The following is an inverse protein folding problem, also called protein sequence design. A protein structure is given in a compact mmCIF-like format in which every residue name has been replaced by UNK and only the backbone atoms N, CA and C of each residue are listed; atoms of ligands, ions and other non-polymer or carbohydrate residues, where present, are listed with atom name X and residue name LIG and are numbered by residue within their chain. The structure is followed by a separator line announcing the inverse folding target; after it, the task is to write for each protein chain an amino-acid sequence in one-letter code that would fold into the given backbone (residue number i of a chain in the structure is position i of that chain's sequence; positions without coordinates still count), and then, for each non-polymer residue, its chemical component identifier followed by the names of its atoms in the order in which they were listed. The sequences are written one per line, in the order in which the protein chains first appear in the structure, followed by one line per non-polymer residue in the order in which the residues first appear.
data_IF_055931320154
#
_entry.id   IF_055931320154
#
_cell.length_a   1.000
_cell.length_b   1.000
_cell.length_c   1.000
_cell.angle_alpha   90.00
_cell.angle_beta   90.00
_cell.angle_gamma   90.00
#
_symmetry.space_group_name_H-M   'P 1'
#
loop_
_entity.id
_entity.type
_entity.pdbx_description
1 polymer ?
#
# COMPACT_ATOMS: atom_id res chain seq x y z
N UNK A 1 -31.59 -10.02 -11.49
CA UNK A 1 -30.05 -9.92 -10.75
C UNK A 1 -29.69 -8.81 -11.52
N UNK A 2 -29.67 -7.79 -10.92
CA UNK A 2 -28.60 -6.29 -11.40
C UNK A 2 -27.37 -6.70 -11.51
N UNK A 3 -26.21 -6.55 -12.05
CA UNK A 3 -24.62 -6.92 -12.88
C UNK A 3 -24.35 -5.60 -11.38
N UNK A 4 -23.24 -6.02 -10.58
CA UNK A 4 -22.67 -4.70 -9.52
C UNK A 4 -21.38 -4.91 -10.44
N UNK A 5 -21.15 -3.52 -11.10
CA UNK A 5 -19.95 -2.86 -11.63
C UNK A 5 -19.29 -2.80 -10.70
N UNK A 6 -20.15 -1.40 -9.86
CA UNK A 6 -19.97 -0.34 -9.05
C UNK A 6 -18.69 -0.93 -8.19
N UNK A 7 -18.99 -2.36 -7.40
CA UNK A 7 -18.03 -2.62 -6.37
C UNK A 7 -17.19 -2.91 -6.76
N UNK A 8 -16.40 -3.17 -8.30
CA UNK A 8 -14.92 -3.32 -8.48
C UNK A 8 -15.15 -2.06 -8.82
N UNK A 9 -14.73 -0.72 -9.41
CA UNK A 9 -14.33 0.50 -9.55
C UNK A 9 -13.96 1.17 -8.33
N UNK A 10 -14.54 0.67 -7.19
CA UNK A 10 -14.28 1.83 -5.80
C UNK A 10 -13.27 0.50 -5.37
N UNK A 11 -13.06 -0.82 -5.24
CA UNK A 11 -12.23 -1.46 -5.08
C UNK A 11 -10.90 -1.32 -6.13
N UNK A 12 -11.01 -0.89 -7.12
CA UNK A 12 -9.87 -0.68 -7.48
C UNK A 12 -9.37 0.78 -7.53
N UNK A 13 -10.33 2.04 -7.38
CA UNK A 13 -9.84 3.18 -6.35
C UNK A 13 -9.12 3.54 -5.71
N UNK A 14 -9.57 2.76 -4.37
CA UNK A 14 -8.81 2.98 -2.68
C UNK A 14 -7.98 1.61 -2.76
N UNK A 15 -7.41 0.72 -4.15
CA UNK A 15 -6.37 0.27 -4.12
C UNK A 15 -5.24 1.30 -5.02
N UNK A 16 -5.46 1.78 -5.95
CA UNK A 16 -4.58 2.67 -6.75
C UNK A 16 -4.47 4.53 -5.64
N UNK A 17 -5.28 4.39 -4.75
CA UNK A 17 -5.08 5.61 -3.89
C UNK A 17 -3.96 5.17 -2.88
N UNK A 18 -4.38 3.74 -2.30
CA UNK A 18 -3.43 3.23 -1.00
C UNK A 18 -1.63 3.63 -1.60
N UNK A 19 -1.99 3.01 -2.89
CA UNK A 19 -0.55 2.78 -3.55
C UNK A 19 -0.20 4.34 -3.78
N UNK A 20 -0.42 5.09 -4.52
CA UNK A 20 -0.38 6.70 -4.87
C UNK A 20 0.37 7.14 -3.47
N UNK A 21 -0.60 6.97 -2.61
CA UNK A 21 -0.18 7.70 -1.22
C UNK A 21 1.66 7.27 -0.84
N UNK A 22 1.81 6.17 -0.79
CA UNK A 22 3.14 5.34 -0.50
C UNK A 22 4.01 6.28 -1.03
N UNK A 23 3.68 6.29 -2.78
CA UNK A 23 4.44 6.26 -3.51
C UNK A 23 4.63 8.48 -3.49
N UNK A 24 4.33 8.88 -3.52
CA UNK A 24 4.01 10.34 -2.81
C UNK A 24 4.81 10.45 -1.45
N UNK A 25 4.64 9.83 -0.59
CA UNK A 25 5.55 10.36 0.81
C UNK A 25 7.10 9.49 0.32
N UNK A 26 7.44 8.76 -0.27
CA UNK A 26 8.26 8.25 -0.45
C UNK A 26 9.53 9.20 -1.88
N UNK A 27 8.71 9.82 -2.80
CA UNK A 27 8.88 11.29 -3.01
C UNK A 27 9.19 12.27 -2.37
N UNK A 28 8.26 12.78 -1.69
CA UNK A 28 8.96 13.31 -0.55
C UNK A 28 9.86 13.69 0.21
N UNK A 29 10.17 12.34 0.37
CA UNK A 29 11.18 11.64 1.49
C UNK A 29 12.53 11.69 0.67
N UNK A 30 12.61 11.41 -0.28
CA UNK A 30 13.70 11.59 -1.13
C UNK A 30 14.23 13.10 -1.35
N UNK A 31 13.42 13.71 -1.54
CA UNK A 31 13.97 15.34 -1.94
C UNK A 31 14.28 16.02 -0.49
N UNK A 32 13.98 15.46 0.71
CA UNK A 32 14.84 15.41 1.86
C UNK A 32 16.32 14.38 2.47
N UNK A 33 16.65 13.97 1.45
CA UNK A 33 17.17 12.85 1.42
C UNK A 33 17.07 12.03 2.26
N UNK A 34 16.14 11.51 2.98
CA UNK A 34 15.52 10.43 3.44
C UNK A 34 15.15 9.15 3.15
N UNK A 35 15.06 8.20 3.50
CA UNK A 35 15.23 7.13 2.99
C UNK A 35 14.52 5.50 4.08
N UNK A 36 13.30 5.16 4.04
CA UNK A 36 13.57 3.85 5.07
C UNK A 36 14.55 2.79 4.33
N UNK A 37 14.91 2.11 5.28
CA UNK A 37 16.22 1.22 5.50
C UNK A 37 15.40 0.10 4.70
N UNK A 38 15.71 -0.91 3.85
CA UNK A 38 15.01 -2.27 3.44
C UNK A 38 14.16 -3.21 4.84
N UNK A 39 14.80 -3.25 6.03
CA UNK A 39 14.01 -3.46 7.34
C UNK A 39 12.79 -3.04 7.53
N UNK A 40 12.49 -1.86 7.43
CA UNK A 40 11.42 -1.14 7.45
C UNK A 40 10.54 -0.44 6.97
N UNK A 41 11.17 -1.08 5.52
CA UNK A 41 10.26 -1.76 4.34
C UNK A 41 9.42 -2.86 4.83
N UNK A 42 10.55 -3.66 4.83
CA UNK A 42 9.49 -5.37 4.90
C UNK A 42 8.76 -4.95 6.28
N UNK A 43 9.33 -4.50 7.36
CA UNK A 43 7.95 -4.42 8.62
C UNK A 43 6.63 -3.91 7.78
N UNK A 44 6.94 -2.85 7.47
CA UNK A 44 5.85 -1.93 7.08
C UNK A 44 4.77 -3.22 6.36
N UNK A 45 5.41 -3.50 4.51
CA UNK A 45 4.87 -4.42 4.50
C UNK A 45 3.88 -5.63 5.26
N UNK A 46 4.54 -6.21 6.10
CA UNK A 46 3.90 -6.82 7.27
C UNK A 46 2.64 -6.25 7.67
N UNK A 47 2.81 -4.99 8.08
CA UNK A 47 1.76 -4.58 8.56
C UNK A 47 0.55 -3.97 7.85
N UNK A 48 1.02 -4.03 6.51
CA UNK A 48 -0.21 -3.58 5.74
C UNK A 48 -0.77 -4.38 5.21
N UNK A 49 0.08 -5.21 4.71
CA UNK A 49 -0.48 -6.95 4.76
C UNK A 49 -1.71 -8.05 5.87
N UNK A 50 -1.25 -7.70 7.03
CA UNK A 50 -1.80 -8.08 8.31
C UNK A 50 -3.33 -7.10 8.20
N UNK A 51 -3.48 -5.53 8.13
CA UNK A 51 -4.18 -4.87 7.98
C UNK A 51 -5.58 -5.35 7.32
N UNK A 52 -5.23 -5.30 5.96
CA UNK A 52 -5.62 -6.25 4.41
C UNK A 52 -6.75 -7.53 5.10
N UNK A 53 -5.72 -8.34 5.69
CA UNK A 53 -6.51 -9.43 6.32
C UNK A 53 -7.43 -9.33 7.09
N UNK A 54 -7.04 -8.80 8.51
CA UNK A 54 -7.86 -7.77 9.06
C UNK A 54 -9.48 -7.56 8.97
N UNK A 55 -9.19 -6.39 7.92
CA UNK A 55 -10.40 -6.28 7.15
C UNK A 55 -10.57 -7.60 6.72
N UNK A 56 -10.74 -7.87 5.95
CA UNK A 56 -11.01 -9.22 5.08
C UNK A 56 -11.93 -10.27 5.90
N UNK A 57 -11.39 -10.48 7.08
CA UNK A 57 -11.90 -11.33 7.92
C UNK A 57 -12.78 -10.52 8.97
N UNK A 58 -12.96 -9.63 9.05
CA UNK A 58 -13.71 -8.68 9.91
C UNK A 58 -15.84 -8.12 9.23
N UNK A 59 -16.41 -9.03 10.13
CA UNK A 59 -17.51 -8.20 10.08
C UNK A 59 -18.29 -6.65 10.04
N UNK A 60 -17.00 -6.20 11.42
CA UNK A 60 -17.14 -5.05 11.22
C UNK A 60 -17.82 -3.53 10.44
N UNK A 61 -18.37 -3.15 10.42
CA UNK A 61 -19.15 -2.40 8.87
C UNK A 61 -17.95 -1.21 8.91
N UNK A 62 -17.13 -1.28 7.68
CA UNK A 62 -16.49 0.26 6.88
C UNK A 62 -17.31 1.27 7.62
N UNK A 63 -17.35 1.81 8.69
CA UNK A 63 -18.15 2.88 8.94
C UNK A 63 -16.83 4.41 9.23
N UNK A 64 -16.88 5.54 8.34
CA UNK A 64 -16.11 6.67 9.02
C UNK A 64 -14.86 6.98 7.97
N UNK A 65 -14.88 8.63 8.00
CA UNK A 65 -14.02 8.75 7.01
C UNK A 65 -12.79 8.52 6.49
N UNK A 66 -11.97 8.07 7.64
CA UNK A 66 -11.43 7.47 7.99
C UNK A 66 -11.11 5.77 7.56
N UNK A 67 -11.75 4.95 7.65
CA UNK A 67 -11.63 3.67 7.43
C UNK A 67 -11.10 2.88 6.12
N UNK A 68 -10.06 2.57 6.00
CA UNK A 68 -9.83 2.15 5.36
C UNK A 68 -9.92 0.65 4.38
N UNK A 69 -10.22 0.59 3.19
CA UNK A 69 -10.75 -0.88 2.97
C UNK A 69 -9.22 -1.57 2.53
N UNK A 70 -9.52 -3.30 2.96
CA UNK A 70 -8.48 -3.80 2.05
C UNK A 70 -7.76 -3.54 1.09
N UNK A 71 -8.36 -3.33 0.03
CA UNK A 71 -8.00 -2.97 -0.73
C UNK A 71 -6.99 -1.56 -0.93
N UNK A 72 -6.99 -0.82 -0.27
CA UNK A 72 -6.61 0.52 0.31
C UNK A 72 -4.94 -0.32 0.95
N UNK A 73 -4.94 -1.24 1.84
CA UNK A 73 -3.62 -1.75 2.49
C UNK A 73 -3.10 -2.39 1.49
N UNK A 74 -3.40 -3.45 0.66
CA UNK A 74 -2.87 -3.97 -0.33
C UNK A 74 -2.09 -3.10 -1.11
N UNK A 75 -2.86 -2.16 -1.70
CA UNK A 75 -1.99 -1.09 -2.53
C UNK A 75 -1.08 -0.30 -1.68
N UNK A 76 -1.14 -0.14 -0.72
CA UNK A 76 0.31 0.57 0.17
C UNK A 76 1.28 -0.17 0.21
N UNK A 77 0.85 -2.35 0.22
CA UNK A 77 2.11 -3.25 0.98
C UNK A 77 2.44 -3.21 -0.63
N UNK A 78 1.94 -2.76 -1.65
CA UNK A 78 2.85 -3.57 -3.15
C UNK A 78 2.99 -1.98 -3.66
N UNK A 79 3.00 -1.01 -3.07
CA UNK A 79 4.04 0.42 -3.40
C UNK A 79 5.43 0.08 -2.58
N UNK A 80 5.17 -0.18 -1.40
CA UNK A 80 6.65 -0.38 -0.24
C UNK A 80 7.10 -1.43 -1.59
N UNK A 81 6.58 -2.88 -1.69
CA UNK A 81 7.28 -3.88 -2.70
C UNK A 81 7.68 -3.11 -3.62
N UNK A 82 7.81 -2.24 -5.10
CA UNK A 82 7.89 -1.88 -5.50
C UNK A 82 9.40 -0.73 -4.87
N UNK A 83 9.07 -0.03 -4.07
CA UNK A 83 10.33 0.39 -3.20
C UNK A 83 11.41 -0.09 -2.63
N UNK A 84 11.07 -1.14 -2.29
CA UNK A 84 12.08 -2.32 -2.09
C UNK A 84 13.34 -2.89 -3.20
N UNK A 85 11.98 -2.85 -4.33
CA UNK A 85 12.47 -3.80 -5.44
C UNK A 85 13.99 -2.68 -6.22
N UNK A 86 13.25 -1.17 -6.14
CA UNK A 86 13.97 -0.54 -6.53
C UNK A 86 15.37 -0.06 -6.01
N UNK A 87 14.99 0.07 -4.63
CA UNK A 87 16.70 -0.06 -3.71
C UNK A 87 17.08 -0.77 -3.87
N UNK A 88 17.15 -2.58 -4.27
CA UNK A 88 18.12 -3.97 -4.37
C UNK A 88 18.18 -3.43 -5.14
N UNK A 89 17.79 -2.68 -6.87
CA UNK A 89 18.19 -2.77 -7.72
C UNK A 89 18.98 -1.50 -8.07
N UNK A 90 19.24 -0.65 -7.32
CA UNK A 90 20.14 0.35 -7.21
C UNK A 90 21.44 0.22 -6.32
N UNK A 91 21.05 -0.97 -5.72
CA UNK A 91 22.25 -1.18 -4.58
C UNK A 91 23.17 -2.39 -5.33
N UNK A 92 22.54 -3.41 -6.34
CA UNK A 92 22.83 -4.66 -7.00
C UNK A 92 23.79 -3.87 -8.47
N UNK A 93 23.34 -2.74 -8.64
CA UNK A 93 24.42 -2.25 -9.71
C UNK A 93 26.07 -1.91 -9.42
N UNK A 94 26.32 -1.83 -7.73
CA UNK A 94 27.43 -0.82 -7.51
C UNK A 94 28.40 -2.15 -6.75
N UNK A 95 28.13 -3.16 -7.35
CA UNK A 95 28.83 -4.51 -6.78
C UNK A 95 29.80 -5.04 -7.96
#
# INVERSE_FOLDING_TARGET
MRDTPMCNEKTEQDYHAGFSRVMWFAEQAKLQGWKLSDRQIVHEIMQRERAAQIRDKSSLPIVGKEVRSSAWNRGQADALRALLRSQREHYGKGL
#
